data_IF_507335432360
#
_entry.id   IF_507335432360
#
_cell.length_a   1.000
_cell.length_b   1.000
_cell.length_c   1.000
_cell.angle_alpha   90.00
_cell.angle_beta   90.00
_cell.angle_gamma   90.00
#
_symmetry.space_group_name_H-M   'P 1'
#
loop_
_entity.id
_entity.type
_entity.pdbx_description
1 polymer ?
#
# COMPACT_ATOMS: atom_id res chain seq x y z
N UNK A 1 -3.15 61.13 31.18
CA UNK A 1 -2.39 60.04 31.94
C UNK A 1 -3.34 58.53 32.72
N UNK A 2 -2.79 57.77 31.73
CA UNK A 2 -3.83 56.35 31.98
C UNK A 2 -4.78 55.79 30.77
N UNK A 3 -4.89 56.55 29.70
CA UNK A 3 -6.10 55.90 28.66
C UNK A 3 -5.22 55.28 27.49
N UNK A 4 -3.69 55.21 27.08
CA UNK A 4 -3.39 54.28 26.20
C UNK A 4 -3.41 52.97 27.26
N UNK A 5 -3.19 52.75 28.34
CA UNK A 5 -2.67 51.14 29.19
C UNK A 5 -4.22 50.68 29.03
N UNK A 6 -5.13 51.58 29.18
CA UNK A 6 -6.50 50.61 29.05
C UNK A 6 -6.75 49.98 27.74
N UNK A 7 -7.17 51.03 26.49
CA UNK A 7 -6.70 50.46 25.03
C UNK A 7 -5.90 49.11 24.73
N UNK A 8 -4.90 48.86 25.13
CA UNK A 8 -3.88 47.72 24.88
C UNK A 8 -4.45 46.84 25.82
N UNK A 9 -5.10 46.59 26.68
CA UNK A 9 -5.38 45.34 27.54
C UNK A 9 -7.04 44.84 26.87
N UNK A 10 -7.77 46.00 26.51
CA UNK A 10 -9.23 45.35 25.71
C UNK A 10 -8.50 44.57 24.56
N UNK A 11 -7.88 45.16 23.71
CA UNK A 11 -7.33 45.06 22.43
C UNK A 11 -6.58 43.44 22.26
N UNK A 12 -5.49 43.36 23.98
CA UNK A 12 -4.94 41.76 23.74
C UNK A 12 -6.03 40.73 24.51
N UNK A 13 -7.64 41.46 25.13
CA UNK A 13 -8.36 40.18 25.73
C UNK A 13 -9.25 39.80 24.06
N UNK A 14 -9.19 40.95 23.40
CA UNK A 14 -10.22 40.69 22.20
C UNK A 14 -9.43 39.72 21.22
N UNK A 15 -7.95 40.18 21.42
CA UNK A 15 -7.11 39.03 20.20
C UNK A 15 -6.77 37.71 20.94
N UNK A 16 -7.28 37.60 22.62
CA UNK A 16 -7.42 36.20 23.04
C UNK A 16 -8.73 35.73 22.40
N UNK A 17 -9.54 35.55 22.16
CA UNK A 17 -11.05 35.20 22.15
C UNK A 17 -11.12 34.91 20.60
N UNK A 18 -10.77 34.96 19.78
CA UNK A 18 -10.25 34.56 18.51
C UNK A 18 -9.04 33.57 18.19
N UNK A 19 -8.55 33.18 19.29
CA UNK A 19 -8.13 31.47 19.35
C UNK A 19 -8.99 30.62 19.75
N UNK A 20 -9.95 30.44 19.77
CA UNK A 20 -10.43 29.16 20.14
C UNK A 20 -11.17 28.59 18.87
N UNK A 21 -10.56 28.39 18.09
CA UNK A 21 -10.87 27.38 17.04
C UNK A 21 -11.29 26.15 17.85
N UNK A 22 -12.48 25.81 18.33
CA UNK A 22 -12.70 24.48 18.99
C UNK A 22 -12.74 23.47 17.47
N UNK A 23 -11.64 22.80 17.25
CA UNK A 23 -11.32 21.45 16.72
C UNK A 23 -12.56 20.73 17.44
N UNK A 24 -13.83 20.73 15.98
CA UNK A 24 -14.97 20.01 16.48
C UNK A 24 -14.74 18.89 16.05
N UNK A 25 -14.21 18.07 17.31
CA UNK A 25 -13.89 16.58 17.35
C UNK A 25 -15.54 16.25 16.78
N UNK A 26 -15.54 15.65 15.16
CA UNK A 26 -16.09 15.03 14.82
C UNK A 26 -16.38 13.20 15.27
N UNK A 27 -17.57 13.77 16.15
CA UNK A 27 -17.87 12.37 16.62
C UNK A 27 -18.70 11.70 15.65
N UNK A 28 -17.75 10.16 15.10
CA UNK A 28 -19.11 9.28 14.22
C UNK A 28 -20.21 9.38 14.56
N UNK A 29 -21.24 9.31 14.27
CA UNK A 29 -22.20 9.72 14.81
C UNK A 29 -22.89 7.76 14.95
N UNK A 30 -22.59 7.55 15.69
CA UNK A 30 -23.09 5.73 15.53
C UNK A 30 -24.58 6.26 14.82
N UNK A 31 -25.55 6.72 14.36
CA UNK A 31 -26.72 6.47 13.85
C UNK A 31 -26.50 6.46 12.01
N UNK A 32 -25.07 6.63 11.83
CA UNK A 32 -25.16 6.61 10.55
C UNK A 32 -24.36 4.98 10.37
N UNK A 33 -24.04 4.89 11.16
CA UNK A 33 -23.67 2.90 10.85
C UNK A 33 -24.84 2.05 10.83
N UNK A 34 -26.21 2.89 11.05
CA UNK A 34 -27.35 2.12 10.67
C UNK A 34 -28.28 2.59 9.70
N UNK A 35 -28.23 3.75 9.00
CA UNK A 35 -28.56 3.67 7.68
C UNK A 35 -29.03 3.00 7.24
N UNK A 36 -29.86 3.03 6.21
CA UNK A 36 -30.32 2.33 5.00
C UNK A 36 -28.80 2.19 4.35
N UNK A 37 -28.46 1.10 3.78
CA UNK A 37 -27.30 0.93 2.75
C UNK A 37 -27.42 1.83 1.59
N UNK A 38 -26.81 3.06 1.29
CA UNK A 38 -26.71 3.87 0.20
C UNK A 38 -25.66 2.85 -0.85
N UNK A 39 -26.43 3.06 -2.17
CA UNK A 39 -25.50 2.30 -2.98
C UNK A 39 -24.86 3.68 -3.51
N UNK A 40 -23.47 3.37 -3.91
CA UNK A 40 -22.48 4.28 -4.40
C UNK A 40 -22.84 4.90 -5.38
N UNK A 41 -23.31 6.11 -5.84
CA UNK A 41 -23.30 6.66 -7.31
C UNK A 41 -22.27 6.03 -8.18
N UNK A 42 -22.66 5.72 -9.58
CA UNK A 42 -21.57 5.41 -10.77
C UNK A 42 -20.60 6.37 -10.86
N UNK A 43 -19.44 6.44 -11.65
CA UNK A 43 -19.21 7.48 -11.89
C UNK A 43 -18.38 7.37 -13.67
N UNK A 44 -17.47 8.14 -14.24
CA UNK A 44 -17.43 7.83 -15.29
C UNK A 44 -16.39 6.61 -15.94
N UNK A 45 -15.55 6.20 -14.86
CA UNK A 45 -14.89 4.66 -14.29
C UNK A 45 -15.49 3.39 -14.14
N UNK A 46 -16.82 3.51 -13.52
CA UNK A 46 -17.78 2.69 -13.09
C UNK A 46 -19.04 3.05 -12.70
N UNK A 47 -19.86 2.33 -13.68
CA UNK A 47 -21.41 2.65 -13.26
C UNK A 47 -21.52 2.31 -11.77
N UNK A 48 -22.72 2.33 -11.15
CA UNK A 48 -23.29 2.05 -9.76
C UNK A 48 -23.02 0.19 -9.25
N UNK A 49 -23.50 -0.80 -10.73
CA UNK A 49 -23.36 -1.77 -10.85
C UNK A 49 -22.18 -2.70 -10.83
N UNK A 50 -21.11 -1.90 -10.77
CA UNK A 50 -19.77 -2.06 -10.85
C UNK A 50 -19.28 -2.18 -12.76
N UNK A 51 -20.36 -2.35 -13.78
CA UNK A 51 -19.95 -2.18 -14.73
C UNK A 51 -19.00 -1.28 -15.47
N UNK A 52 -17.58 -1.67 -16.46
CA UNK A 52 -16.94 -0.36 -17.13
C UNK A 52 -17.88 0.73 -17.55
N UNK A 53 -17.31 2.32 -17.11
CA UNK A 53 -17.62 3.03 -17.84
C UNK A 53 -16.67 3.55 -18.85
N UNK A 54 -17.38 4.42 -19.46
CA UNK A 54 -16.50 5.08 -20.97
C UNK A 54 -15.22 6.08 -20.54
N UNK A 55 -14.71 5.74 -19.05
CA UNK A 55 -13.27 6.33 -18.80
C UNK A 55 -12.58 4.87 -18.05
N UNK A 56 -12.96 3.66 -18.34
CA UNK A 56 -12.37 3.14 -17.32
C UNK A 56 -11.32 2.28 -17.75
N UNK A 57 -10.25 1.88 -17.62
CA UNK A 57 -8.55 1.31 -17.34
C UNK A 57 -8.60 0.30 -16.60
N UNK A 58 -7.43 -0.03 -17.12
CA UNK A 58 -7.16 -1.14 -16.37
C UNK A 58 -5.49 -1.62 -16.79
N UNK A 59 -5.06 -1.47 -15.81
CA UNK A 59 -2.87 -1.49 -15.97
C UNK A 59 -2.89 -3.11 -16.65
N UNK A 60 -1.93 -3.48 -17.17
CA UNK A 60 -1.51 -4.80 -17.76
C UNK A 60 0.33 -5.02 -17.09
N UNK A 61 0.19 -6.15 -16.48
CA UNK A 61 1.77 -6.82 -16.18
C UNK A 61 1.83 -7.91 -17.59
N UNK A 62 3.21 -7.80 -18.27
CA UNK A 62 3.69 -9.03 -18.81
C UNK A 62 4.98 -9.77 -18.13
N UNK A 63 5.36 -10.79 -17.88
CA UNK A 63 6.05 -11.74 -17.15
C UNK A 63 6.98 -12.82 -18.40
N UNK A 64 8.61 -12.53 -18.20
CA UNK A 64 9.61 -12.85 -18.65
C UNK A 64 10.04 -13.45 -17.46
N UNK A 65 10.20 -15.21 -17.43
CA UNK A 65 10.93 -15.82 -16.43
C UNK A 65 11.55 -16.72 -17.11
N UNK A 66 13.09 -16.85 -16.26
CA UNK A 66 13.74 -17.94 -16.57
C UNK A 66 14.21 -18.26 -15.21
N UNK A 67 14.05 -19.42 -15.41
CA UNK A 67 14.00 -20.56 -13.84
C UNK A 67 14.92 -22.03 -14.26
N UNK A 68 15.76 -22.00 -12.92
CA UNK A 68 16.75 -23.47 -12.67
C UNK A 68 16.37 -23.92 -11.14
N UNK A 69 15.69 -24.90 -12.04
CA UNK A 69 15.30 -26.00 -10.37
C UNK A 69 16.74 -27.18 -10.24
N UNK A 70 17.35 -26.92 -8.70
CA UNK A 70 17.94 -28.07 -8.43
C UNK A 70 17.24 -28.89 -7.59
N UNK A 71 17.26 -30.55 -7.78
CA UNK A 71 16.44 -31.12 -7.38
C UNK A 71 17.28 -31.98 -6.52
N UNK A 72 18.56 -31.76 -6.08
CA UNK A 72 19.14 -32.29 -5.31
C UNK A 72 19.16 -31.57 -4.02
N UNK A 73 19.25 -30.37 -3.93
CA UNK A 73 18.92 -28.90 -2.83
C UNK A 73 17.93 -28.38 -2.97
N UNK A 74 17.24 -28.71 -3.31
CA UNK A 74 15.95 -28.44 -3.61
C UNK A 74 15.57 -26.57 -3.51
N UNK A 75 16.31 -26.24 -4.43
CA UNK A 75 15.85 -24.70 -4.63
C UNK A 75 15.89 -24.29 -6.05
N UNK A 76 15.22 -23.50 -6.42
CA UNK A 76 14.84 -22.84 -7.54
C UNK A 76 16.09 -21.34 -8.39
N UNK A 77 16.22 -21.33 -8.48
CA UNK A 77 17.38 -19.79 -9.25
C UNK A 77 16.29 -19.72 -10.08
N UNK A 78 15.85 -18.64 -10.51
CA UNK A 78 15.77 -17.27 -11.54
C UNK A 78 15.42 -15.93 -11.47
N UNK A 79 15.42 -15.52 -12.98
CA UNK A 79 15.58 -13.96 -13.07
C UNK A 79 14.01 -13.94 -13.57
N UNK A 80 13.31 -12.97 -13.17
CA UNK A 80 12.17 -12.32 -13.35
C UNK A 80 12.08 -11.33 -14.47
N UNK A 81 11.29 -10.35 -15.16
CA UNK A 81 11.60 -9.43 -15.54
C UNK A 81 9.85 -9.30 -15.95
N UNK A 82 9.35 -8.16 -15.25
CA UNK A 82 8.02 -7.79 -15.18
C UNK A 82 8.07 -6.40 -16.46
N UNK A 83 7.20 -6.59 -16.97
CA UNK A 83 6.69 -5.08 -18.22
C UNK A 83 5.85 -4.63 -16.95
N UNK A 84 5.31 -3.80 -16.52
CA UNK A 84 4.13 -3.29 -16.24
C UNK A 84 3.80 -2.21 -16.63
N UNK A 85 2.26 -1.79 -17.49
CA UNK A 85 1.98 -0.89 -17.87
C UNK A 85 1.14 -0.56 -17.03
N UNK A 86 1.24 1.27 -16.96
CA UNK A 86 0.15 1.97 -16.06
C UNK A 86 -1.15 2.43 -17.29
N UNK A 87 -2.46 1.89 -17.39
CA UNK A 87 -3.07 2.67 -18.04
C UNK A 87 -4.35 4.04 -17.35
N UNK A 88 -3.42 3.47 -15.67
CA UNK A 88 -4.39 5.02 -14.90
C UNK A 88 -3.93 6.33 -15.82
N UNK A 89 -4.94 6.81 -15.53
CA UNK A 89 -4.65 8.51 -14.95
C UNK A 89 -3.92 9.21 -14.84
N UNK A 90 -3.38 8.45 -13.57
CA UNK A 90 -2.45 8.72 -12.28
C UNK A 90 -0.98 8.11 -12.35
N UNK A 91 -0.27 9.01 -12.29
CA UNK A 91 1.12 8.35 -12.33
C UNK A 91 1.57 7.45 -10.67
N UNK A 92 2.82 6.61 -10.93
CA UNK A 92 2.74 5.58 -9.79
C UNK A 92 4.36 5.69 -9.56
N UNK A 93 4.16 6.39 -7.76
CA UNK A 93 5.51 6.56 -6.96
C UNK A 93 6.16 5.04 -6.87
N UNK A 94 5.11 4.10 -7.18
CA UNK A 94 5.65 2.23 -6.59
C UNK A 94 5.12 1.41 -6.95
N UNK A 95 5.18 0.30 -6.97
CA UNK A 95 4.53 -0.78 -6.76
C UNK A 95 4.60 -1.48 -5.93
N UNK A 96 3.23 -2.64 -5.48
CA UNK A 96 3.13 -3.81 -4.71
C UNK A 96 3.76 -5.05 -5.59
N UNK A 97 4.28 -6.27 -4.80
CA UNK A 97 4.40 -7.03 -5.47
C UNK A 97 4.34 -8.41 -4.23
N UNK A 98 3.76 -9.75 -4.94
CA UNK A 98 3.32 -10.23 -3.62
C UNK A 98 5.20 -11.41 -3.87
N UNK A 99 5.20 -11.82 -2.53
CA UNK A 99 6.50 -12.80 -2.27
C UNK A 99 5.54 -14.14 -1.31
N UNK A 100 4.76 -14.71 -2.32
CA UNK A 100 3.93 -15.25 -1.04
C UNK A 100 4.39 -16.75 -0.86
N UNK A 101 5.77 -16.91 -1.17
CA UNK A 101 6.53 -18.04 -0.74
C UNK A 101 7.64 -17.68 0.38
N UNK A 102 7.35 -16.52 1.30
CA UNK A 102 7.74 -15.96 2.19
C UNK A 102 6.97 -16.08 3.40
N UNK A 103 5.81 -16.78 3.10
CA UNK A 103 4.70 -17.62 4.36
C UNK A 103 5.57 -18.40 4.73
N UNK A 104 6.84 -18.91 3.86
CA UNK A 104 7.44 -20.12 4.61
C UNK A 104 8.69 -20.06 5.67
N UNK A 105 8.72 -18.57 5.38
CA UNK A 105 9.87 -18.34 6.35
C UNK A 105 9.78 -18.31 8.08
N UNK A 106 10.91 -19.15 8.52
CA UNK A 106 10.62 -19.31 10.16
C UNK A 106 9.80 -18.06 10.94
N UNK A 107 10.64 -16.45 10.43
CA UNK A 107 9.80 -15.60 10.80
C UNK A 107 8.55 -14.71 10.58
N UNK A 108 7.26 -15.62 9.66
CA UNK A 108 6.83 -14.95 9.08
C UNK A 108 5.21 -14.95 9.75
N UNK A 109 4.46 -14.03 9.92
CA UNK A 109 2.96 -14.67 10.29
C UNK A 109 2.87 -15.76 9.70
N UNK A 110 2.61 -16.26 8.82
CA UNK A 110 2.33 -17.26 8.30
C UNK A 110 2.49 -18.64 8.76
N UNK A 111 3.94 -18.26 9.00
CA UNK A 111 4.82 -19.39 9.57
C UNK A 111 4.27 -19.39 11.63
N UNK A 112 4.25 -18.77 12.34
CA UNK A 112 4.03 -18.02 13.74
C UNK A 112 2.37 -18.07 13.72
N UNK A 113 1.69 -18.24 12.74
CA UNK A 113 -0.01 -18.31 13.30
C UNK A 113 -0.29 -19.40 13.14
N UNK A 114 0.12 -20.13 11.65
CA UNK A 114 -0.45 -21.37 11.16
C UNK A 114 0.68 -22.88 11.10
N UNK A 115 0.72 -23.10 12.59
CA UNK A 115 1.62 -24.23 12.83
C UNK A 115 1.68 -25.46 11.24
N UNK A 116 2.77 -25.50 10.38
CA UNK A 116 3.17 -26.50 9.63
C UNK A 116 2.41 -27.85 10.19
N UNK A 117 3.28 -28.30 11.52
CA UNK A 117 3.27 -29.62 11.85
C UNK A 117 1.56 -30.53 11.68
N UNK A 118 1.80 -31.43 11.11
CA UNK A 118 0.46 -32.45 11.28
C UNK A 118 -0.47 -32.50 10.32
N UNK A 119 -0.69 -31.59 9.55
CA UNK A 119 -1.49 -31.84 8.43
C UNK A 119 -0.82 -31.74 6.65
N UNK A 120 -1.63 -31.26 5.85
CA UNK A 120 -1.28 -30.87 4.57
C UNK A 120 0.08 -30.28 3.93
N UNK A 121 0.64 -29.59 5.02
CA UNK A 121 1.85 -29.30 5.12
C UNK A 121 2.90 -30.20 6.30
N UNK A 122 2.85 -31.67 6.43
CA UNK A 122 3.48 -31.86 7.23
C UNK A 122 4.72 -32.25 6.97
N UNK A 123 5.74 -31.22 7.15
CA UNK A 123 7.26 -31.60 6.71
C UNK A 123 7.65 -29.93 7.21
N UNK A 124 9.18 -29.87 7.30
CA UNK A 124 10.40 -29.02 7.95
C UNK A 124 9.97 -28.11 5.86
N UNK A 125 9.13 -27.23 5.75
CA UNK A 125 9.21 -26.40 4.71
C UNK A 125 9.92 -25.60 4.97
N UNK A 126 11.15 -25.34 4.55
CA UNK A 126 12.03 -23.75 5.06
C UNK A 126 11.62 -23.21 3.24
N UNK A 127 11.00 -22.06 3.06
CA UNK A 127 10.83 -21.21 1.78
C UNK A 127 11.06 -20.18 2.35
N UNK A 128 10.84 -19.07 1.27
CA UNK A 128 10.88 -17.69 0.74
C UNK A 128 11.54 -17.34 0.25
N UNK A 129 11.76 -16.69 -0.89
CA UNK A 129 12.80 -15.59 -1.54
C UNK A 129 13.85 -14.95 -0.81
N UNK A 130 15.25 -15.42 -1.62
CA UNK A 130 16.25 -14.33 -1.22
C UNK A 130 16.47 -13.33 -2.54
N UNK A 131 16.04 -12.00 -2.57
CA UNK A 131 15.91 -11.03 -3.52
C UNK A 131 17.79 -11.02 -3.56
N UNK A 132 18.83 -11.59 -4.85
CA UNK A 132 19.57 -11.29 -4.44
C UNK A 132 20.30 -9.85 -5.34
N UNK A 133 19.09 -9.22 -6.55
CA UNK A 133 19.35 -7.88 -7.10
C UNK A 133 17.77 -7.49 -7.47
N UNK A 134 17.84 -6.24 -7.44
CA UNK A 134 16.14 -6.13 -7.97
C UNK A 134 16.89 -4.22 -8.84
N UNK A 135 16.36 -3.91 -10.11
CA UNK A 135 16.26 -3.32 -10.34
C UNK A 135 14.79 -2.88 -11.44
N UNK A 136 14.30 -1.46 -10.95
CA UNK A 136 12.83 -0.75 -11.65
C UNK A 136 13.42 0.24 -12.09
N UNK A 137 12.85 -0.02 -13.30
CA UNK A 137 13.13 0.88 -14.60
C UNK A 137 12.03 1.79 -14.85
N UNK A 138 12.05 2.93 -15.36
CA UNK A 138 10.93 3.92 -15.72
C UNK A 138 11.53 4.68 -16.34
N UNK A 139 11.53 5.02 -18.00
CA UNK A 139 11.92 5.68 -18.76
C UNK A 139 13.48 5.47 -19.11
N UNK A 140 14.04 6.86 -18.48
CA UNK A 140 15.22 7.03 -18.45
C UNK A 140 16.42 6.58 -17.11
N UNK A 141 15.04 6.49 -16.06
CA UNK A 141 15.87 6.33 -14.97
C UNK A 141 15.79 5.16 -14.06
N UNK A 142 16.50 4.81 -13.06
CA UNK A 142 16.13 3.56 -12.71
C UNK A 142 16.10 3.30 -11.07
N UNK A 143 15.89 2.81 -10.21
CA UNK A 143 16.03 2.30 -8.88
C UNK A 143 16.12 1.14 -8.11
N UNK A 144 16.71 0.91 -7.07
CA UNK A 144 16.81 -0.57 -6.53
C UNK A 144 16.30 -0.32 -5.00
N UNK A 145 15.52 0.75 -5.22
CA UNK A 145 14.96 1.13 -3.73
C UNK A 145 13.72 -0.17 -3.59
N UNK A 146 13.74 -0.82 -2.53
CA UNK A 146 12.22 -1.50 -2.05
C UNK A 146 12.20 -1.94 -0.79
N UNK A 147 11.03 -2.25 0.11
CA UNK A 147 10.68 -2.63 0.96
C UNK A 147 10.27 -3.87 1.36
N UNK A 148 10.40 -5.18 2.20
CA UNK A 148 9.97 -6.11 2.07
C UNK A 148 9.38 -6.24 3.30
N UNK A 149 8.28 -6.61 3.79
CA UNK A 149 7.20 -6.88 4.83
C UNK A 149 6.52 -7.92 4.53
N UNK A 150 7.04 -9.26 5.04
CA UNK A 150 6.68 -9.73 5.42
C UNK A 150 6.20 -11.12 3.68
N UNK A 151 5.24 -11.37 3.27
CA UNK A 151 4.79 -11.33 2.17
C UNK A 151 4.36 -10.37 1.08
N UNK A 152 4.87 -9.53 1.39
CA UNK A 152 4.63 -8.34 0.35
C UNK A 152 5.92 -7.33 0.52
N UNK A 153 6.69 -6.84 -0.66
CA UNK A 153 7.07 -6.03 -0.89
C UNK A 153 7.05 -4.82 -2.25
N UNK A 154 6.97 -3.67 -1.43
CA UNK A 154 6.99 -2.25 -1.96
C UNK A 154 8.28 -2.15 -3.42
N UNK A 155 8.21 -1.63 -4.18
CA UNK A 155 9.06 -1.15 -5.03
C UNK A 155 9.17 0.31 -5.81
N UNK A 156 9.89 1.04 -5.56
CA UNK A 156 10.13 2.49 -5.72
C UNK A 156 10.41 2.98 -6.96
N UNK A 157 10.15 3.74 -7.88
CA UNK A 157 10.32 4.00 -8.94
C UNK A 157 11.05 5.07 -9.12
N UNK A 158 11.21 6.08 -8.07
CA UNK A 158 12.34 6.85 -7.58
C UNK A 158 12.69 6.78 -6.60
N UNK A 159 14.53 7.74 -6.32
CA UNK A 159 14.97 7.68 -5.19
C UNK A 159 14.16 8.96 -4.59
N UNK A 160 14.07 9.10 -2.96
CA UNK A 160 13.85 10.18 -2.24
C UNK A 160 14.44 11.49 -2.63
#
# INVERSE_FOLDING_TARGET
>A
MNYFSKTFTVIAIAALSVLQISAQEVVPNKQEDFNPFTYRQGNSYRSASGKPGPAYWQNAADYHIEASLDDVEHTITGKITVTYTNNSPEDLDFIWMYLEQNRFKPDSRGFLTTPIQGNRYAGDIEGGYEITALEAKVDRSSSSKYIIDDTRMQVFFNEP
#
